data_IF_543626434585
#
_entry.id   IF_543626434585
#
_cell.length_a   1.000
_cell.length_b   1.000
_cell.length_c   1.000
_cell.angle_alpha   90.00
_cell.angle_beta   90.00
_cell.angle_gamma   90.00
#
_symmetry.space_group_name_H-M   'P 1'
#
loop_
_entity.id
_entity.type
_entity.pdbx_description
1 polymer ?
#
# COMPACT_ATOMS: atom_id res chain seq x y z
N UNK A 1 45.13 17.66 0.69
CA UNK A 1 44.07 18.41 -0.25
C UNK A 1 44.00 17.59 -1.69
N UNK A 2 42.72 17.13 -1.89
CA UNK A 2 42.52 16.40 -3.47
C UNK A 2 42.37 17.13 -4.46
N UNK A 3 43.80 17.51 -4.71
CA UNK A 3 43.79 17.96 -6.27
C UNK A 3 43.07 17.85 -7.38
N UNK A 4 43.03 16.74 -8.00
CA UNK A 4 41.88 16.20 -8.82
C UNK A 4 40.31 16.69 -8.96
N UNK A 5 40.26 16.90 -7.06
CA UNK A 5 38.58 17.46 -7.36
C UNK A 5 38.63 19.13 -6.85
N UNK A 6 39.53 19.82 -6.51
CA UNK A 6 39.59 21.08 -6.55
C UNK A 6 39.59 21.79 -8.11
N UNK A 7 40.05 21.10 -8.75
CA UNK A 7 40.18 21.29 -10.16
C UNK A 7 38.65 21.05 -10.90
N UNK A 8 38.08 19.38 -11.02
CA UNK A 8 36.82 19.88 -11.51
C UNK A 8 36.09 20.71 -10.57
N UNK A 9 35.77 20.74 -9.17
CA UNK A 9 35.20 21.89 -8.98
C UNK A 9 34.73 23.61 -9.73
N UNK A 10 36.28 23.55 -10.13
CA UNK A 10 36.64 24.99 -10.95
C UNK A 10 36.33 24.35 -12.40
N UNK A 11 36.58 23.53 -13.07
CA UNK A 11 35.89 23.46 -14.25
C UNK A 11 34.39 23.25 -14.39
N UNK A 12 33.61 22.79 -13.28
CA UNK A 12 32.04 23.04 -13.34
C UNK A 12 31.32 24.36 -13.30
N UNK A 13 32.25 25.59 -12.09
CA UNK A 13 31.81 26.56 -11.21
C UNK A 13 32.37 27.60 -12.00
N UNK A 14 33.44 27.63 -13.20
CA UNK A 14 34.28 29.38 -13.59
C UNK A 14 33.42 29.53 -14.97
N UNK A 15 32.99 31.25 -14.39
CA UNK A 15 32.74 31.56 -15.76
C UNK A 15 33.52 31.74 -16.88
N UNK A 16 33.32 30.63 -17.84
CA UNK A 16 33.75 30.79 -19.07
C UNK A 16 33.44 31.84 -20.36
N UNK A 17 34.77 31.78 -20.98
CA UNK A 17 34.52 32.59 -22.34
C UNK A 17 33.71 32.15 -23.14
N UNK A 18 32.91 31.20 -23.20
CA UNK A 18 32.10 30.51 -24.35
C UNK A 18 31.20 29.87 -23.38
N UNK A 19 29.85 30.12 -23.27
CA UNK A 19 28.58 29.95 -22.73
C UNK A 19 27.79 28.82 -23.14
N UNK A 20 28.23 27.91 -23.79
CA UNK A 20 27.48 27.13 -24.36
C UNK A 20 28.05 26.23 -23.63
N UNK A 21 29.06 25.92 -23.24
CA UNK A 21 29.54 24.55 -22.56
C UNK A 21 28.41 23.90 -20.99
N UNK A 22 28.74 25.61 -20.62
CA UNK A 22 28.26 25.87 -18.98
C UNK A 22 26.03 25.53 -19.17
N UNK A 23 26.02 26.15 -20.82
CA UNK A 23 24.58 25.56 -21.15
C UNK A 23 24.47 24.19 -21.29
N UNK A 24 25.05 23.06 -21.82
CA UNK A 24 25.30 21.32 -22.01
C UNK A 24 25.36 21.11 -20.92
N UNK A 25 26.55 21.48 -19.95
CA UNK A 25 26.24 20.84 -18.71
C UNK A 25 24.93 21.30 -17.63
N UNK A 26 24.40 22.44 -17.62
CA UNK A 26 23.44 22.52 -17.31
C UNK A 26 21.90 21.44 -17.82
N UNK A 27 22.01 20.97 -18.90
CA UNK A 27 20.97 20.10 -19.99
C UNK A 27 20.91 18.89 -18.99
N UNK A 28 22.40 18.92 -18.89
CA UNK A 28 23.10 17.46 -18.03
C UNK A 28 22.56 16.99 -16.95
N UNK A 29 22.76 18.03 -16.03
CA UNK A 29 22.38 18.31 -14.64
C UNK A 29 20.89 18.54 -14.09
N UNK A 30 20.04 18.68 -15.33
CA UNK A 30 18.32 19.06 -15.11
C UNK A 30 17.93 17.83 -15.69
N UNK A 31 18.72 16.86 -16.77
CA UNK A 31 18.44 15.97 -17.25
C UNK A 31 17.87 14.48 -16.29
N UNK A 32 19.60 14.74 -15.14
CA UNK A 32 19.32 13.88 -14.50
C UNK A 32 18.36 14.40 -13.09
N UNK A 33 18.34 15.59 -12.94
CA UNK A 33 17.58 16.16 -11.85
C UNK A 33 15.82 15.30 -12.12
N UNK A 34 15.64 16.04 -13.19
CA UNK A 34 13.81 15.84 -13.64
C UNK A 34 13.93 13.95 -13.74
N UNK A 35 14.61 13.38 -14.16
CA UNK A 35 14.49 11.75 -14.25
C UNK A 35 14.38 11.78 -12.09
N UNK A 36 15.13 12.14 -11.53
CA UNK A 36 15.26 11.93 -9.89
C UNK A 36 13.77 12.23 -9.19
N UNK A 37 13.60 13.44 -9.88
CA UNK A 37 12.33 14.22 -9.03
C UNK A 37 10.98 13.11 -9.63
N UNK A 38 10.94 12.27 -10.80
CA UNK A 38 10.20 11.23 -11.15
C UNK A 38 9.97 10.44 -10.43
N UNK A 39 11.41 9.70 -10.13
CA UNK A 39 11.76 8.77 -9.18
C UNK A 39 10.63 9.06 -7.69
N UNK A 40 11.30 10.31 -6.64
CA UNK A 40 10.33 10.72 -5.45
C UNK A 40 9.17 10.45 -5.64
N UNK A 41 8.78 11.54 -6.70
CA UNK A 41 7.17 11.89 -7.00
C UNK A 41 6.42 10.38 -7.33
N UNK A 42 6.39 9.46 -7.82
CA UNK A 42 6.04 7.84 -8.70
C UNK A 42 5.83 7.91 -7.00
N UNK A 43 7.51 7.06 -6.25
CA UNK A 43 7.22 6.07 -5.24
C UNK A 43 6.48 6.62 -4.12
N UNK A 44 6.47 8.09 -4.18
CA UNK A 44 5.62 8.56 -2.89
C UNK A 44 4.35 8.64 -3.07
N UNK A 45 3.69 8.44 -4.70
CA UNK A 45 2.28 8.54 -5.09
C UNK A 45 1.96 6.84 -4.74
N UNK A 46 3.03 6.01 -4.84
CA UNK A 46 2.19 4.54 -4.81
C UNK A 46 2.49 4.09 -2.86
N UNK A 47 3.43 5.16 -2.38
CA UNK A 47 3.17 4.68 -0.57
C UNK A 47 1.91 5.31 -0.65
N UNK A 48 1.05 7.00 -0.92
CA UNK A 48 -0.13 7.24 -0.88
C UNK A 48 -1.26 6.18 -0.82
N UNK A 49 -1.17 5.60 -2.06
CA UNK A 49 -2.38 4.68 -2.36
C UNK A 49 -1.87 3.60 -1.66
N UNK A 50 -1.25 3.22 -1.43
CA UNK A 50 -1.08 2.00 -0.16
C UNK A 50 -1.20 2.46 1.06
N UNK A 51 -0.83 3.74 1.79
CA UNK A 51 -1.64 3.89 3.00
C UNK A 51 -3.08 4.26 3.18
N UNK A 52 -3.67 4.76 2.23
CA UNK A 52 -5.16 4.93 2.04
C UNK A 52 -5.90 3.76 1.68
N UNK A 53 -5.24 3.01 0.52
CA UNK A 53 -6.04 1.55 0.83
C UNK A 53 -5.88 0.75 2.27
N UNK A 54 -4.73 0.76 3.28
CA UNK A 54 -4.53 0.33 4.01
C UNK A 54 -6.02 1.22 5.32
N UNK A 55 -6.22 2.59 5.09
CA UNK A 55 -7.31 3.32 5.86
C UNK A 55 -8.05 2.31 5.39
N UNK A 56 -8.69 2.06 4.05
CA UNK A 56 -10.01 1.28 4.20
C UNK A 56 -10.37 0.17 4.88
N UNK A 57 -9.20 -0.96 4.92
CA UNK A 57 -9.51 -1.95 6.05
C UNK A 57 -9.38 -1.96 6.85
N UNK A 58 -8.56 -0.76 7.67
CA UNK A 58 -8.50 -0.16 9.15
C UNK A 58 -10.43 -0.54 9.93
N UNK A 59 -11.23 -0.27 9.11
CA UNK A 59 -12.59 0.17 9.61
C UNK A 59 -13.41 -1.09 9.49
N UNK A 60 -12.63 -2.20 8.85
CA UNK A 60 -13.28 -3.85 9.33
C UNK A 60 -12.77 -4.70 9.46
N UNK A 61 -11.23 -4.62 9.20
CA UNK A 61 -10.52 -5.75 9.52
C UNK A 61 -9.43 -5.52 10.90
N UNK A 62 -9.98 -6.66 11.36
CA UNK A 62 -8.93 -6.75 12.79
C UNK A 62 -7.53 -5.96 13.28
N UNK A 63 -6.87 -5.65 13.67
CA UNK A 63 -5.34 -5.77 14.26
C UNK A 63 -4.56 -6.99 13.84
N UNK A 64 -5.02 -8.26 15.06
CA UNK A 64 -5.00 -9.96 14.53
C UNK A 64 -6.20 -10.71 14.49
N UNK A 65 -6.25 -11.43 13.34
CA UNK A 65 -6.92 -12.05 12.90
C UNK A 65 -6.44 -13.70 13.26
N UNK A 66 -7.39 -14.49 14.20
CA UNK A 66 -7.03 -15.90 14.30
C UNK A 66 -7.46 -16.50 13.70
N UNK A 67 -7.37 -17.31 13.11
CA UNK A 67 -7.93 -18.65 11.89
C UNK A 67 -7.28 -20.04 11.99
N UNK A 68 -7.99 -21.33 11.59
CA UNK A 68 -7.66 -22.56 12.10
C UNK A 68 -6.93 -23.12 10.57
N UNK A 69 -5.31 -23.59 10.62
CA UNK A 69 -4.73 -23.54 9.54
C UNK A 69 -5.83 -24.85 8.34
N UNK A 70 -5.92 -26.04 8.89
CA UNK A 70 -7.26 -26.57 8.50
C UNK A 70 -8.96 -26.57 9.02
N UNK A 71 -9.66 -26.89 7.67
CA UNK A 71 -10.76 -26.46 7.76
C UNK A 71 -11.49 -25.00 7.99
N UNK A 72 -12.84 -25.20 8.47
CA UNK A 72 -13.20 -23.84 8.33
C UNK A 72 -13.69 -23.22 9.53
N UNK A 73 -13.62 -24.04 10.68
CA UNK A 73 -14.14 -23.31 12.51
C UNK A 73 -12.99 -24.27 13.02
N UNK A 74 -13.02 -23.57 14.24
CA UNK A 74 -12.69 -23.74 15.80
C UNK A 74 -13.39 -23.67 16.71
N UNK A 75 -13.14 -24.41 18.09
CA UNK A 75 -14.09 -24.36 19.19
C UNK A 75 -13.44 -22.87 19.68
N UNK A 76 -14.16 -21.99 19.53
CA UNK A 76 -13.80 -21.19 20.54
C UNK A 76 -13.00 -21.39 22.51
N UNK A 77 -13.17 -22.19 22.67
CA UNK A 77 -13.32 -22.63 24.16
C UNK A 77 -12.07 -23.18 24.27
N UNK A 78 -11.28 -23.07 23.53
CA UNK A 78 -10.12 -23.61 23.47
C UNK A 78 -9.09 -23.71 24.32
N UNK A 79 -8.64 -23.85 24.94
CA UNK A 79 -7.75 -23.61 26.14
C UNK A 79 -6.44 -22.36 25.42
N UNK A 80 -6.01 -22.51 24.49
CA UNK A 80 -5.29 -22.17 23.70
C UNK A 80 -5.60 -20.73 23.56
N UNK A 81 -6.46 -20.46 22.88
CA UNK A 81 -7.57 -19.17 22.60
C UNK A 81 -8.24 -18.71 23.83
N UNK A 82 -8.36 -18.89 24.65
CA UNK A 82 -8.53 -18.49 25.72
C UNK A 82 -7.40 -18.17 26.53
N UNK A 83 -6.14 -18.66 26.19
CA UNK A 83 -4.69 -17.99 27.03
C UNK A 83 -4.30 -16.97 26.37
N UNK A 84 -4.81 -17.08 24.58
CA UNK A 84 -4.27 -15.70 24.18
C UNK A 84 -5.39 -14.46 24.50
N UNK A 85 -6.63 -14.61 24.77
CA UNK A 85 -7.99 -13.47 24.87
C UNK A 85 -7.55 -12.66 26.57
N UNK A 86 -6.69 -13.98 27.30
CA UNK A 86 -6.15 -13.18 28.56
C UNK A 86 -5.12 -12.49 28.74
N UNK A 87 -4.13 -12.83 27.57
CA UNK A 87 -3.24 -11.49 27.27
C UNK A 87 -3.07 -10.29 27.96
N UNK A 88 -2.44 -9.49 28.70
CA UNK A 88 -2.47 -8.36 28.91
C UNK A 88 -2.20 -7.56 27.87
N UNK A 89 -1.74 -7.51 26.74
CA UNK A 89 -1.27 -6.98 25.25
C UNK A 89 -2.83 -6.74 24.83
N UNK A 90 -3.51 -7.51 24.68
CA UNK A 90 -5.08 -7.55 23.78
C UNK A 90 -6.14 -6.80 24.86
N UNK A 91 -6.52 -6.08 24.27
CA UNK A 91 -7.46 -4.59 24.52
C UNK A 91 -8.77 -5.15 24.66
N UNK A 92 -9.64 -5.84 23.09
CA UNK A 92 -10.46 -6.05 22.70
C UNK A 92 -10.36 -7.40 21.96
N UNK A 93 -11.42 -8.48 22.28
CA UNK A 93 -11.51 -9.61 21.65
C UNK A 93 -13.14 -9.75 21.04
N UNK A 94 -13.24 -10.44 19.90
CA UNK A 94 -14.36 -10.60 19.60
C UNK A 94 -14.52 -12.19 18.74
N UNK A 95 -15.63 -12.92 18.86
CA UNK A 95 -15.66 -14.02 18.33
C UNK A 95 -16.01 -13.64 16.69
N UNK A 96 -15.97 -14.19 15.85
CA UNK A 96 -16.65 -14.26 14.62
C UNK A 96 -16.82 -15.66 13.14
N UNK A 97 -18.37 -15.60 12.89
CA UNK A 97 -18.24 -16.78 12.41
C UNK A 97 -18.66 -16.04 10.96
N UNK A 98 -17.70 -16.49 10.03
CA UNK A 98 -18.41 -16.59 8.52
C UNK A 98 -18.56 -17.21 7.68
N UNK A 99 -19.57 -17.17 6.99
CA UNK A 99 -20.02 -18.70 5.58
C UNK A 99 -20.90 -17.70 4.25
N UNK A 100 -21.07 -18.03 3.66
CA UNK A 100 -21.28 -17.79 2.01
C UNK A 100 -23.02 -18.36 2.18
N UNK A 101 -24.01 -17.15 2.44
CA UNK A 101 -25.15 -17.14 2.13
C UNK A 101 -25.41 -16.58 1.07
N UNK A 102 -26.83 -17.53 0.53
CA UNK A 102 -27.82 -16.86 -0.33
C UNK A 102 -29.00 -15.59 0.73
N UNK A 103 -29.35 -14.24 -0.14
CA UNK A 103 -29.89 -13.68 0.23
C UNK A 103 -30.83 -13.50 -0.35
N UNK A 104 -32.33 -13.27 0.09
CA UNK A 104 -33.66 -12.89 -1.19
C UNK A 104 -34.34 -11.52 -0.30
N UNK A 105 -34.46 -10.13 -0.76
CA UNK A 105 -35.38 -9.33 -0.61
C UNK A 105 -36.31 -9.50 -1.66
N UNK A 106 -37.55 -9.64 -1.32
CA UNK A 106 -38.68 -9.60 -2.16
C UNK A 106 -38.52 -10.77 -3.74
N UNK A 107 -38.01 -10.20 -4.56
CA UNK A 107 -37.94 -10.84 -6.26
C UNK A 107 -36.69 -11.44 -6.69
N UNK A 108 -35.60 -10.43 -5.46
CA UNK A 108 -34.14 -10.25 -5.61
C UNK A 108 -33.64 -11.20 -4.66
N UNK A 109 -32.60 -11.47 -5.46
CA UNK A 109 -31.65 -12.38 -4.69
C UNK A 109 -30.01 -12.09 -4.91
N UNK A 110 -29.23 -12.40 -3.64
CA UNK A 110 -27.63 -11.88 -4.12
C UNK A 110 -26.91 -13.00 -3.17
N UNK A 111 -25.59 -13.58 -3.66
CA UNK A 111 -24.89 -14.27 -2.88
C UNK A 111 -24.19 -13.78 -2.25
N UNK A 112 -24.21 -13.55 -0.59
CA UNK A 112 -23.03 -13.00 0.15
C UNK A 112 -22.47 -13.76 1.06
N UNK A 113 -22.03 -13.01 1.51
CA UNK A 113 -20.46 -13.34 2.99
C UNK A 113 -21.35 -12.72 4.07
N UNK A 114 -22.21 -14.09 5.13
CA UNK A 114 -22.46 -12.74 6.37
C UNK A 114 -21.73 -13.39 7.35
N UNK A 115 -21.34 -12.66 7.73
CA UNK A 115 -20.14 -12.13 9.25
C UNK A 115 -20.91 -11.75 10.46
N UNK A 116 -20.79 -12.81 10.94
CA UNK A 116 -21.76 -12.90 12.70
C UNK A 116 -20.82 -12.65 13.16
N UNK A 117 -20.85 -11.58 14.56
CA UNK A 117 -19.82 -10.81 15.43
C UNK A 117 -20.51 -10.63 16.74
N UNK A 118 -19.76 -10.43 17.92
CA UNK A 118 -20.31 -10.22 18.90
C UNK A 118 -20.58 -8.65 19.42
N UNK A 119 -21.34 -8.09 20.09
CA UNK A 119 -22.29 -7.01 20.57
C UNK A 119 -20.76 -5.68 20.74
N UNK A 120 -19.41 -6.32 20.78
CA UNK A 120 -18.38 -5.70 21.53
C UNK A 120 -17.38 -5.08 19.82
N UNK A 121 -18.00 -5.18 19.30
CA UNK A 121 -17.62 -5.23 17.57
C UNK A 121 -17.36 -4.00 16.93
N UNK A 122 -17.87 -3.05 17.42
CA UNK A 122 -17.69 -1.62 17.45
C UNK A 122 -16.48 -1.18 18.47
N UNK A 123 -16.10 -1.65 19.45
CA UNK A 123 -14.89 -1.32 20.13
C UNK A 123 -13.38 -2.28 18.50
N UNK A 124 -13.83 -3.61 19.09
CA UNK A 124 -12.57 -4.09 18.04
C UNK A 124 -12.20 -3.20 16.45
N UNK A 125 -13.28 -2.13 15.95
CA UNK A 125 -13.10 -1.70 14.58
C UNK A 125 -13.55 -0.04 14.74
N UNK A 126 -13.54 0.40 13.75
CA UNK A 126 -14.00 1.54 13.50
C UNK A 126 -15.00 2.12 12.79
N UNK A 127 -16.01 0.78 13.13
CA UNK A 127 -17.74 0.83 12.34
C UNK A 127 -18.10 1.92 12.27
N UNK A 128 -18.32 2.77 13.49
CA UNK A 128 -19.13 3.64 13.57
C UNK A 128 -18.82 4.80 12.23
N UNK A 129 -17.34 4.81 12.06
CA UNK A 129 -17.01 6.19 11.10
C UNK A 129 -17.27 5.69 9.95
N UNK A 130 -18.44 4.56 9.13
CA UNK A 130 -17.98 4.22 7.95
C UNK A 130 -19.81 3.68 8.00
N UNK A 131 -20.92 3.97 8.91
CA UNK A 131 -21.68 3.83 8.83
C UNK A 131 -22.89 5.07 7.70
N UNK A 132 -23.71 4.67 7.64
CA UNK A 132 -24.59 5.75 7.05
C UNK A 132 -26.09 5.51 6.65
N UNK A 133 -26.97 6.18 7.31
CA UNK A 133 -28.23 5.80 7.99
C UNK A 133 -29.07 6.94 8.88
N UNK A 134 -29.90 6.64 9.27
CA UNK A 134 -30.45 7.63 10.59
C UNK A 134 -30.58 6.17 11.60
N UNK A 135 -30.63 4.90 11.57
CA UNK A 135 -30.16 4.42 13.17
C UNK A 135 -29.22 4.23 13.47
N UNK A 136 -28.61 3.01 14.67
CA UNK A 136 -27.85 2.95 15.14
C UNK A 136 -27.30 1.49 15.01
N UNK A 137 -25.48 1.32 14.81
CA UNK A 137 -25.25 -0.76 14.98
C UNK A 137 -25.99 -1.13 15.84
N UNK A 138 -26.45 -2.00 15.50
CA UNK A 138 -27.33 -3.24 16.24
C UNK A 138 -27.33 -4.43 15.62
N UNK A 139 -26.85 -5.62 16.42
CA UNK A 139 -27.00 -6.99 15.67
C UNK A 139 -28.11 -7.65 15.81
N UNK A 140 -28.63 -7.15 17.04
CA UNK A 140 -29.94 -7.92 17.42
C UNK A 140 -30.57 -7.10 18.46
N UNK A 141 -31.99 -6.92 19.00
CA UNK A 141 -33.06 -7.21 19.75
C UNK A 141 -33.59 -8.47 20.62
N UNK A 142 -34.09 -7.91 22.00
CA UNK A 142 -34.64 -9.38 22.02
C UNK A 142 -35.62 -10.09 21.35
N UNK A 143 -36.40 -9.54 20.32
CA UNK A 143 -37.07 -10.43 19.47
C UNK A 143 -36.47 -11.06 17.82
N UNK A 144 -35.53 -9.72 17.58
CA UNK A 144 -35.02 -9.65 16.08
C UNK A 144 -33.95 -9.72 15.79
N UNK A 145 -32.85 -10.47 14.87
CA UNK A 145 -31.89 -10.00 14.02
C UNK A 145 -31.90 -9.11 12.99
N UNK A 146 -30.22 -8.55 13.42
CA UNK A 146 -30.52 -7.23 12.43
C UNK A 146 -29.33 -7.37 11.68
N UNK A 147 -29.59 -7.13 10.37
CA UNK A 147 -28.58 -7.43 9.03
C UNK A 147 -28.42 -6.34 8.54
N UNK A 148 -26.92 -5.84 8.98
CA UNK A 148 -25.87 -4.38 8.40
C UNK A 148 -25.23 -4.51 6.91
N UNK A 149 -25.95 -4.01 6.22
CA UNK A 149 -25.73 -4.43 4.07
C UNK A 149 -24.61 -3.41 3.77
N UNK A 150 -23.61 -4.19 3.54
CA UNK A 150 -22.96 -2.69 2.71
C UNK A 150 -23.34 -2.14 1.56
N UNK A 151 -23.17 -0.99 0.95
CA UNK A 151 -24.16 -0.25 0.57
C UNK A 151 -24.15 -0.67 -1.09
N UNK A 152 -23.05 -1.56 -1.62
CA UNK A 152 -23.39 -1.97 -3.36
C UNK A 152 -24.85 -3.02 -2.85
N UNK A 153 -24.76 -3.75 -2.24
CA UNK A 153 -25.68 -4.48 -1.60
C UNK A 153 -27.30 -4.46 -1.81
N UNK A 154 -27.14 -2.59 -0.82
CA UNK A 154 -28.69 -2.00 -1.35
C UNK A 154 -28.68 -1.63 -2.52
N UNK A 155 -28.31 -1.53 -3.20
CA UNK A 155 -28.22 -1.47 -5.19
C UNK A 155 -28.47 -2.27 -5.71
N UNK A 156 -27.97 -3.69 -5.14
CA UNK A 156 -28.18 -5.04 -5.85
C UNK A 156 -29.36 -5.48 -5.35
N UNK A 157 -29.95 -5.66 -3.79
CA UNK A 157 -30.98 -6.03 -3.97
C UNK A 157 -32.24 -5.09 -3.59
N UNK A 158 -32.05 -3.66 -3.89
CA UNK A 158 -33.13 -3.03 -3.69
C UNK A 158 -33.89 -2.88 -2.66
N UNK A 159 -33.34 -2.55 -1.74
CA UNK A 159 -33.96 -2.76 -0.49
C UNK A 159 -34.25 -1.64 0.55
N UNK A 160 -33.07 -0.37 -0.36
CA UNK A 160 -33.46 0.66 0.81
C UNK A 160 -32.50 0.92 1.90
N UNK A 161 -32.31 1.94 2.51
CA UNK A 161 -31.87 2.50 3.52
C UNK A 161 -32.41 1.45 5.10
N UNK A 162 -33.24 1.63 5.01
CA UNK A 162 -34.32 0.72 5.74
C UNK A 162 -35.29 0.54 4.97
N UNK A 163 -35.22 -1.06 4.55
CA UNK A 163 -36.31 -1.92 4.69
C UNK A 163 -37.05 -2.63 5.06
N UNK A 164 -38.64 -2.47 4.76
CA UNK A 164 -39.36 -2.74 5.52
C UNK A 164 -39.84 -4.07 5.65
N UNK A 165 -39.31 -4.94 4.72
CA UNK A 165 -39.68 -6.23 4.35
C UNK A 165 -38.26 -7.32 5.16
N UNK A 166 -38.66 -8.26 5.76
CA UNK A 166 -37.49 -9.14 6.39
C UNK A 166 -36.37 -9.09 5.25
N UNK A 167 -35.24 -9.58 5.28
CA UNK A 167 -34.16 -9.89 4.18
C UNK A 167 -34.36 -11.58 4.89
N UNK A 168 -34.97 -12.92 3.87
CA UNK A 168 -34.56 -13.96 3.78
C UNK A 168 -33.41 -14.20 3.49
N UNK A 169 -32.81 -15.27 4.64
CA UNK A 169 -31.33 -15.44 4.45
C UNK A 169 -31.67 -17.25 4.35
N UNK A 170 -30.52 -17.71 3.58
CA UNK A 170 -30.60 -19.09 3.28
C UNK A 170 -29.51 -19.75 3.51
N UNK A 171 -28.87 -20.20 4.37
CA UNK A 171 -27.59 -21.00 4.77
C UNK A 171 -27.54 -22.62 4.24
N UNK A 172 -26.65 -23.29 3.64
CA UNK A 172 -26.93 -24.66 3.26
C UNK A 172 -26.53 -25.69 5.10
N UNK A 173 -27.48 -26.46 4.79
CA UNK A 173 -27.33 -27.47 5.94
C UNK A 173 -25.77 -28.03 6.27
N UNK A 174 -25.20 -28.01 6.95
CA UNK A 174 -23.73 -29.19 7.35
C UNK A 174 -24.30 -30.60 6.93
N UNK A 175 -24.79 -30.93 7.77
CA UNK A 175 -25.63 -32.33 8.01
C UNK A 175 -26.62 -32.90 7.33
N UNK A 176 -26.63 -32.30 6.30
CA UNK A 176 -28.26 -32.57 5.12
C UNK A 176 -27.16 -33.26 3.85
N UNK A 177 -27.72 -34.41 3.61
CA UNK A 177 -27.86 -35.04 1.99
C UNK A 177 -28.59 -34.12 1.47
N UNK A 178 -28.17 -33.37 0.17
CA UNK A 178 -28.73 -32.74 -0.96
C UNK A 178 -29.98 -33.66 -1.39
N UNK A 179 -30.94 -33.24 -1.37
CA UNK A 179 -32.11 -34.31 -1.48
C UNK A 179 -32.51 -33.48 -3.06
N UNK A 180 -32.50 -34.38 -3.76
CA UNK A 180 -32.46 -33.58 -5.34
C UNK A 180 -34.27 -33.58 -5.20
N UNK A 181 -35.08 -34.49 -4.71
CA UNK A 181 -36.27 -34.01 -4.53
C UNK A 181 -36.74 -32.85 -4.16
N UNK A 182 -36.17 -32.26 -3.28
CA UNK A 182 -36.74 -31.10 -2.89
C UNK A 182 -35.57 -30.16 -2.21
N UNK A 183 -34.84 -29.73 -3.24
CA UNK A 183 -33.63 -28.69 -2.67
C UNK A 183 -33.67 -28.16 -1.94
N UNK A 184 -34.33 -27.20 -1.67
CA UNK A 184 -34.84 -26.48 -0.63
C UNK A 184 -34.68 -26.27 0.91
N UNK A 185 -35.56 -27.65 0.93
CA UNK A 185 -35.27 -28.47 2.09
C UNK A 185 -33.77 -28.59 3.21
N UNK A 186 -33.16 -28.86 1.81
CA UNK A 186 -31.29 -28.29 2.27
C UNK A 186 -30.95 -27.38 3.06
N UNK A 187 -31.54 -26.44 2.97
CA UNK A 187 -31.17 -24.87 3.53
C UNK A 187 -31.99 -24.56 4.36
N UNK A 188 -31.37 -24.32 5.55
CA UNK A 188 -32.08 -23.53 6.51
C UNK A 188 -31.89 -22.44 6.43
N UNK A 189 -33.49 -21.82 6.88
CA UNK A 189 -33.18 -20.33 6.50
C UNK A 189 -34.12 -19.56 7.34
N UNK A 190 -33.89 -18.30 7.56
CA UNK A 190 -34.56 -17.17 8.70
C UNK A 190 -34.24 -15.93 7.95
N UNK A 191 -34.57 -15.27 8.80
CA UNK A 191 -34.94 -13.48 8.45
C UNK A 191 -34.13 -12.76 8.89
N UNK A 192 -33.51 -11.56 8.52
CA UNK A 192 -32.60 -10.72 9.29
C UNK A 192 -33.69 -9.00 8.61
N UNK A 193 -33.79 -8.19 9.66
CA UNK A 193 -34.95 -7.56 9.67
C UNK A 193 -33.51 -5.77 10.00
N UNK A 194 -33.95 -4.54 9.13
CA UNK A 194 -32.76 -3.68 9.01
C UNK A 194 -32.85 -2.44 10.33
N UNK A 195 -31.58 -2.20 10.63
CA UNK A 195 -31.35 -1.72 11.41
C UNK A 195 -31.35 0.05 11.54
N UNK A 196 -31.73 0.25 9.69
CA UNK A 196 -31.61 1.40 9.46
C UNK A 196 -30.35 2.04 9.45
N UNK A 197 -29.82 1.83 9.21
CA UNK A 197 -27.94 2.08 8.74
C UNK A 197 -27.54 0.53 8.18
N UNK A 198 -26.20 1.02 7.52
CA UNK A 198 -25.73 0.24 5.73
C UNK A 198 -23.78 0.77 6.23
N UNK A 199 -23.11 -0.11 5.88
CA UNK A 199 -21.61 0.36 5.95
C UNK A 199 -21.43 1.18 4.54
N UNK A 200 -20.12 1.54 4.09
CA UNK A 200 -19.76 1.72 3.19
C UNK A 200 -17.98 2.08 3.57
N UNK A 201 -17.37 0.49 3.34
CA UNK A 201 -16.00 0.71 3.18
C UNK A 201 -15.35 1.62 2.08
N UNK A 202 -16.14 1.41 0.87
CA UNK A 202 -15.65 2.38 -0.29
C UNK A 202 -15.21 1.06 -1.10
N UNK A 203 -14.77 -0.22 -0.77
CA UNK A 203 -14.26 -1.67 -1.91
C UNK A 203 -15.36 -1.88 -1.96
N UNK A 204 -15.42 -2.56 -3.36
CA UNK A 204 -16.72 -3.75 -3.50
C UNK A 204 -16.43 -5.01 -3.36
N UNK A 205 -15.26 -5.31 -2.55
CA UNK A 205 -15.09 -6.59 -2.00
C UNK A 205 -15.38 -6.91 -0.67
N UNK A 206 -16.15 -5.71 0.27
CA UNK A 206 -17.06 -5.23 1.06
C UNK A 206 -18.22 -4.77 0.79
N UNK A 207 -18.22 -4.05 0.77
CA UNK A 207 -19.52 -3.25 -0.07
C UNK A 207 -21.05 -4.10 -0.83
N UNK A 208 -20.44 -5.13 -1.85
CA UNK A 208 -21.39 -5.43 -2.45
C UNK A 208 -20.83 -6.86 -2.27
N UNK A 209 -20.43 -7.37 -1.14
CA UNK A 209 -20.50 -9.12 -0.48
C UNK A 209 -20.95 -9.16 0.72
N UNK A 210 -20.75 -8.08 2.26
CA UNK A 210 -20.64 -8.50 3.55
C UNK A 210 -22.26 -7.79 4.06
N UNK A 211 -22.67 -9.05 4.81
CA UNK A 211 -23.70 -8.30 5.71
C UNK A 211 -23.07 -8.58 6.90
N UNK A 212 -23.00 -8.04 7.85
CA UNK A 212 -22.95 -7.86 9.18
C UNK A 212 -24.34 -8.22 10.19
N UNK A 213 -24.34 -9.34 11.23
CA UNK A 213 -25.34 -9.64 12.11
C UNK A 213 -24.95 -10.33 13.08
N UNK A 214 -25.94 -10.66 14.46
CA UNK A 214 -25.45 -11.63 15.38
C UNK A 214 -24.62 -12.34 15.30
N UNK A 215 -23.66 -13.31 16.09
CA UNK A 215 -22.73 -13.87 15.97
C UNK A 215 -24.17 -15.29 16.57
N UNK A 216 -24.98 -15.16 17.36
CA UNK A 216 -25.56 -16.46 17.86
C UNK A 216 -27.02 -16.78 16.45
N UNK A 217 -26.88 -15.75 15.55
CA UNK A 217 -27.89 -15.79 14.57
C UNK A 217 -26.80 -16.61 13.78
N UNK A 218 -25.97 -16.38 13.42
CA UNK A 218 -25.36 -17.56 12.67
C UNK A 218 -25.35 -19.26 13.36
N UNK A 219 -24.84 -18.82 14.03
CA UNK A 219 -24.34 -20.17 15.04
C UNK A 219 -26.05 -21.23 15.38
N UNK A 220 -27.06 -20.61 15.69
CA UNK A 220 -27.90 -20.97 15.15
C UNK A 220 -28.41 -21.41 14.03
N UNK A 221 -28.39 -20.77 12.89
CA UNK A 221 -28.42 -20.84 11.48
C UNK A 221 -27.79 -22.16 11.03
N UNK A 222 -26.08 -22.15 10.87
CA UNK A 222 -25.56 -23.28 10.82
C UNK A 222 -25.69 -24.87 11.90
N UNK A 223 -26.43 -24.53 13.13
CA UNK A 223 -26.41 -25.66 13.94
C UNK A 223 -24.56 -25.98 14.82
N UNK A 224 -24.22 -25.09 15.20
CA UNK A 224 -22.88 -24.35 15.71
C UNK A 224 -23.10 -24.10 17.30
N UNK A 225 -22.63 -24.63 18.71
CA UNK A 225 -22.38 -24.36 19.47
C UNK A 225 -21.46 -23.21 20.56
N UNK A 226 -20.24 -23.80 20.33
CA UNK A 226 -18.87 -22.86 20.10
C UNK A 226 -18.13 -22.42 18.98
N UNK A 227 -18.29 -23.04 18.25
CA UNK A 227 -17.36 -23.02 17.19
C UNK A 227 -17.49 -21.65 16.77
N UNK A 228 -16.42 -21.26 16.18
CA UNK A 228 -15.70 -19.68 15.34
C UNK A 228 -15.11 -19.82 13.65
N UNK A 229 -14.79 -18.98 13.03
CA UNK A 229 -14.60 -19.22 11.97
C UNK A 229 -12.99 -18.43 12.75
N UNK A 230 -13.00 -17.44 12.70
CA UNK A 230 -11.91 -16.68 13.80
C UNK A 230 -12.31 -15.74 15.18
N UNK A 231 -11.07 -15.95 15.21
CA UNK A 231 -11.11 -14.77 16.65
C UNK A 231 -10.09 -13.38 16.45
N UNK A 232 -10.96 -12.37 16.45
CA UNK A 232 -10.41 -11.08 15.57
C UNK A 232 -9.96 -10.25 17.53
N UNK A 233 -8.97 -9.75 17.55
CA UNK A 233 -8.49 -8.99 18.42
C UNK A 233 -7.47 -7.45 17.70
N UNK A 234 -7.91 -6.79 18.80
CA UNK A 234 -7.09 -5.42 19.27
C UNK A 234 -6.47 -5.18 20.17
N UNK A 235 -5.11 -4.82 19.95
CA UNK A 235 -4.19 -4.71 20.85
C UNK A 235 -4.31 -2.89 21.52
N UNK A 236 -3.70 -3.44 22.83
CA UNK A 236 -3.51 -1.86 23.66
C UNK A 236 -2.85 -0.38 22.28
N UNK A 237 -2.69 0.23 22.56
CA UNK A 237 -2.20 1.67 22.34
C UNK A 237 -0.65 1.27 22.62
N UNK A 238 0.89 1.46 22.05
CA UNK A 238 2.01 1.20 22.20
C UNK A 238 2.70 -0.19 21.80
N UNK A 239 1.49 -1.00 21.83
CA UNK A 239 2.29 -2.63 21.74
C UNK A 239 2.86 -2.61 20.30
N UNK A 240 3.33 -3.16 19.81
CA UNK A 240 4.27 -3.55 19.01
C UNK A 240 3.74 -4.97 18.07
N UNK A 241 2.56 -4.77 17.43
CA UNK A 241 2.08 -5.99 16.67
C UNK A 241 2.27 -7.20 16.29
N UNK A 242 3.66 -6.94 15.53
CA UNK A 242 4.82 -7.89 15.14
C UNK A 242 5.42 -8.78 16.66
N UNK A 243 5.69 -7.96 17.18
CA UNK A 243 5.87 -9.27 18.53
C UNK A 243 5.17 -9.71 19.55
N UNK A 244 3.66 -9.04 19.32
CA UNK A 244 2.66 -9.79 20.01
C UNK A 244 2.15 -10.73 18.92
N UNK A 245 1.61 -10.98 17.62
CA UNK A 245 1.73 -12.15 17.04
C UNK A 245 2.64 -13.00 16.70
N UNK A 246 3.96 -12.84 17.09
CA UNK A 246 4.64 -14.49 17.30
C UNK A 246 4.68 -14.57 18.57
N UNK A 247 4.63 -13.91 19.38
CA UNK A 247 4.21 -14.17 20.85
C UNK A 247 2.44 -15.25 20.79
N UNK A 248 1.58 -15.12 20.12
CA UNK A 248 0.44 -15.53 20.12
C UNK A 248 0.28 -17.18 19.20
N UNK A 249 1.40 -16.80 18.21
CA UNK A 249 1.96 -17.66 17.25
C UNK A 249 2.61 -19.47 18.01
N UNK A 250 3.54 -18.75 18.46
CA UNK A 250 3.98 -19.73 19.86
C UNK A 250 3.05 -20.45 20.92
N UNK A 251 2.20 -19.71 21.23
CA UNK A 251 0.71 -19.93 22.29
C UNK A 251 0.17 -21.41 21.59
N UNK A 252 -0.41 -20.76 20.31
CA UNK A 252 -1.44 -21.51 19.35
C UNK A 252 -0.88 -22.37 18.76
N UNK A 253 0.61 -22.77 18.74
CA UNK A 253 1.38 -23.52 17.41
C UNK A 253 0.80 -23.65 16.11
N UNK A 254 1.00 -24.70 15.13
CA UNK A 254 1.03 -24.69 14.14
C UNK A 254 -0.31 -24.90 13.77
N UNK A 255 -1.76 -25.30 14.32
CA UNK A 255 -2.64 -25.79 14.34
C UNK A 255 -3.47 -24.45 14.19
N UNK A 256 -3.02 -23.37 14.26
CA UNK A 256 -3.89 -21.70 13.75
C UNK A 256 -2.68 -20.97 12.44
N UNK A 257 -3.27 -20.06 12.47
CA UNK A 257 -2.87 -18.81 11.75
C UNK A 257 -3.33 -17.64 11.96
N UNK A 258 -2.19 -17.09 12.46
CA UNK A 258 -2.37 -15.54 13.33
C UNK A 258 -2.00 -14.75 12.28
N UNK A 259 -2.99 -13.72 11.37
CA UNK A 259 -2.78 -12.47 10.23
C UNK A 259 -2.76 -11.20 10.92
N UNK A 260 -1.76 -10.79 10.49
CA UNK A 260 -2.23 -9.23 11.08
C UNK A 260 -2.89 -8.82 9.90
N UNK A 261 -3.40 -6.85 9.55
CA UNK A 261 -4.39 -6.52 9.04
C UNK A 261 -3.54 -6.70 7.77
N UNK A 262 -2.52 -6.31 7.70
CA UNK A 262 -1.72 -6.33 6.49
C UNK A 262 -1.72 -7.47 5.55
N UNK A 263 -1.18 -8.90 6.05
CA UNK A 263 -1.16 -10.24 5.62
C UNK A 263 -2.68 -10.62 5.34
N UNK A 264 -4.11 -10.43 6.10
CA UNK A 264 -5.37 -10.36 6.09
C UNK A 264 -5.77 -10.03 4.16
N UNK A 265 -5.28 -8.84 3.87
CA UNK A 265 -5.20 -8.27 2.05
C UNK A 265 -3.77 -8.59 1.34
N UNK A 266 -3.62 -9.46 1.82
CA UNK A 266 -2.01 -9.87 1.21
C UNK A 266 -1.73 -10.21 -0.50
N UNK A 267 -3.00 -10.35 -0.71
CA UNK A 267 -3.04 -10.26 -2.46
C UNK A 267 -2.96 -8.86 -3.02
N UNK A 268 -3.61 -7.80 -2.23
CA UNK A 268 -4.13 -6.22 -2.43
C UNK A 268 -2.42 -5.34 -2.44
N UNK A 269 -2.22 -6.03 -1.39
CA UNK A 269 -0.73 -5.27 -0.88
C UNK A 269 0.43 -5.44 -1.39
N UNK A 270 0.50 -6.89 -1.91
CA UNK A 270 1.57 -7.84 -3.20
C UNK A 270 1.69 -6.99 -3.99
N UNK A 271 0.40 -6.89 -5.13
CA UNK A 271 0.16 -6.11 -5.95
C UNK A 271 0.70 -4.56 -6.11
N UNK A 272 0.28 -4.20 -4.96
CA UNK A 272 0.85 -3.03 -5.30
C UNK A 272 2.59 -2.51 -5.19
N UNK A 273 3.16 -3.44 -4.27
CA UNK A 273 4.83 -3.45 -4.17
C UNK A 273 4.82 -3.56 -5.66
N UNK A 274 4.74 -5.01 -6.28
CA UNK A 274 4.88 -5.55 -7.83
C UNK A 274 4.58 -3.87 -8.37
N UNK A 275 3.89 -3.36 -8.32
CA UNK A 275 3.28 -2.39 -9.21
C UNK A 275 4.53 -1.10 -8.72
N UNK A 276 4.63 -0.84 -7.27
CA UNK A 276 5.83 0.09 -7.31
C UNK A 276 7.19 -0.13 -7.84
N UNK A 277 7.75 -1.66 -7.66
CA UNK A 277 8.72 -2.15 -8.02
C UNK A 277 9.21 -1.98 -9.52
N UNK A 278 8.04 -2.04 -10.53
CA UNK A 278 7.65 -2.48 -11.87
C UNK A 278 8.18 -0.86 -12.79
N UNK A 279 7.45 0.11 -11.64
CA UNK A 279 7.26 1.52 -12.48
C UNK A 279 8.90 2.05 -11.16
N UNK A 280 9.07 1.52 -10.18
CA UNK A 280 10.98 1.76 -10.12
C UNK A 280 11.79 1.52 -10.60
N UNK A 281 11.35 0.48 -11.63
CA UNK A 281 12.64 -0.15 -12.58
C UNK A 281 12.68 0.76 -14.20
N UNK A 282 11.54 0.88 -14.33
CA UNK A 282 11.31 1.50 -15.91
C UNK A 282 11.90 3.17 -15.29
N UNK A 283 11.16 3.72 -14.07
CA UNK A 283 12.09 5.27 -13.93
C UNK A 283 13.69 4.90 -13.73
N UNK A 284 13.86 3.50 -13.47
CA UNK A 284 15.66 3.61 -13.37
C UNK A 284 16.03 3.70 -14.75
N UNK A 285 15.78 2.74 -15.27
CA UNK A 285 15.31 2.70 -17.17
C UNK A 285 16.24 4.26 -17.61
N UNK A 286 14.80 5.08 -17.71
CA UNK A 286 14.42 5.99 -17.65
C UNK A 286 16.11 7.34 -17.34
N UNK A 287 16.13 6.94 -16.08
CA UNK A 287 17.30 7.77 -15.71
C UNK A 287 18.44 7.68 -16.29
N UNK A 288 18.78 5.81 -16.56
CA UNK A 288 20.06 5.32 -17.03
C UNK A 288 20.45 6.21 -18.21
N UNK A 289 19.24 5.89 -19.21
CA UNK A 289 19.00 6.80 -20.67
C UNK A 289 19.02 8.27 -20.78
N UNK A 290 19.09 9.02 -19.94
CA UNK A 290 19.58 10.56 -19.21
C UNK A 290 20.33 10.48 -18.83
N UNK A 291 21.30 9.41 -18.39
CA UNK A 291 22.83 9.63 -17.69
C UNK A 291 23.98 9.55 -19.12
N UNK A 292 23.16 9.53 -20.41
CA UNK A 292 23.47 9.19 -21.89
C UNK A 292 24.17 10.93 -22.02
N UNK A 293 23.29 11.74 -21.83
CA UNK A 293 23.34 13.08 -22.02
C UNK A 293 24.87 13.82 -21.23
N UNK A 294 24.70 12.81 -19.71
CA UNK A 294 26.37 13.59 -19.00
C UNK A 294 27.65 12.86 -19.46
N UNK A 295 27.49 11.77 -20.55
CA UNK A 295 28.52 11.38 -21.54
C UNK A 295 28.82 12.18 -22.79
N UNK A 296 27.31 13.24 -23.20
CA UNK A 296 27.94 13.80 -24.15
C UNK A 296 28.14 14.97 -24.20
N UNK A 297 28.11 15.43 -22.71
CA UNK A 297 28.92 17.08 -21.87
C UNK A 297 29.85 17.12 -21.62
N UNK A 298 30.73 15.71 -21.08
CA UNK A 298 31.40 15.69 -20.44
C UNK A 298 32.77 15.11 -22.10
N UNK A 299 32.21 14.29 -23.02
CA UNK A 299 33.00 14.39 -23.93
C UNK A 299 33.32 15.21 -24.71
N UNK A 300 32.55 16.55 -24.65
CA UNK A 300 32.36 17.73 -25.33
C UNK A 300 33.40 18.35 -24.34
N UNK A 301 33.30 18.61 -22.86
CA UNK A 301 34.35 19.39 -21.71
C UNK A 301 35.64 19.13 -22.08
N UNK A 302 35.87 18.06 -22.23
CA UNK A 302 37.13 16.76 -22.72
C UNK A 302 38.07 17.62 -23.75
N UNK A 303 36.68 17.99 -24.64
CA UNK A 303 37.55 18.54 -26.20
C UNK A 303 37.77 19.85 -25.91
N UNK A 304 36.87 20.66 -25.31
CA UNK A 304 36.99 22.09 -25.20
C UNK A 304 38.31 22.46 -23.69
N UNK A 305 38.61 21.57 -23.33
CA UNK A 305 39.90 21.60 -22.11
C UNK A 305 41.06 20.81 -22.37
N UNK A 306 40.81 20.55 -23.58
CA UNK A 306 41.95 19.76 -24.43
C UNK A 306 43.67 20.64 -24.04
N UNK A 307 43.59 21.90 -24.48
CA UNK A 307 45.40 22.88 -24.09
C UNK A 307 45.60 22.91 -22.65
N UNK A 308 44.18 23.22 -21.47
CA UNK A 308 44.87 22.99 -20.67
C UNK A 308 44.94 21.35 -20.16
N UNK A 309 44.30 20.48 -20.78
CA UNK A 309 45.15 18.81 -20.16
C UNK A 309 46.97 19.02 -21.11
N UNK A 310 46.87 19.24 -22.38
CA UNK A 310 48.44 19.46 -22.87
C UNK A 310 48.97 20.29 -21.95
N UNK A 311 48.57 21.08 -21.29
CA UNK A 311 49.80 22.23 -20.41
C UNK A 311 50.03 21.07 -18.75
N UNK A 312 48.91 20.12 -18.47
CA UNK A 312 49.30 20.03 -17.46
C UNK A 312 50.16 18.57 -17.41
N UNK A 313 49.54 17.79 -18.75
CA UNK A 313 50.43 16.73 -18.72
C UNK A 313 52.42 17.54 -19.46
N UNK A 314 52.51 18.39 -20.08
CA UNK A 314 53.84 19.00 -19.98
C UNK A 314 54.33 19.79 -18.44
N UNK A 315 53.32 20.00 -17.49
CA UNK A 315 53.71 19.97 -15.99
C UNK A 315 54.10 18.85 -15.27
N UNK A 316 53.77 17.81 -15.76
CA UNK A 316 53.93 16.30 -14.97
C UNK A 316 52.88 15.62 -14.72
N UNK A 317 51.16 16.25 -15.16
CA UNK A 317 50.62 15.44 -15.05
C UNK A 317 50.69 13.73 -15.39
N UNK A 318 50.25 12.71 -14.74
CA UNK A 318 49.81 11.35 -15.20
C UNK A 318 48.11 11.45 -16.09
N UNK A 319 48.29 10.57 -17.10
CA UNK A 319 46.65 10.45 -17.75
C UNK A 319 45.91 9.52 -16.43
N UNK A 320 46.19 8.92 -15.89
CA UNK A 320 45.21 8.81 -14.21
C UNK A 320 44.94 9.67 -13.80
N UNK A 321 45.97 10.70 -13.62
CA UNK A 321 45.21 12.05 -12.48
C UNK A 321 44.21 12.66 -13.72
N UNK A 322 44.42 13.00 -14.73
CA UNK A 322 44.13 13.71 -16.04
C UNK A 322 42.53 12.99 -16.11
N UNK A 323 42.10 11.51 -16.25
CA UNK A 323 41.00 10.67 -15.67
C UNK A 323 40.09 11.07 -14.73
N UNK A 324 41.19 11.12 -13.34
CA UNK A 324 40.55 11.20 -12.26
C UNK A 324 39.80 12.56 -12.13
N UNK A 325 40.34 13.87 -12.79
CA UNK A 325 39.63 15.33 -12.96
C UNK A 325 38.23 15.16 -13.48
N UNK A 326 38.05 14.46 -15.00
CA UNK A 326 36.92 14.23 -15.90
C UNK A 326 35.89 13.13 -14.66
N UNK A 327 35.79 12.45 -14.02
CA UNK A 327 35.55 11.19 -13.00
C UNK A 327 34.76 12.44 -11.98
N UNK A 328 35.82 12.89 -11.57
CA UNK A 328 34.95 13.76 -10.63
C UNK A 328 33.80 14.53 -10.88
N UNK A 329 34.12 15.30 -12.00
CA UNK A 329 33.72 16.26 -12.73
C UNK A 329 32.43 15.38 -12.91
N UNK A 330 32.19 14.41 -13.73
CA UNK A 330 30.76 14.20 -13.97
C UNK A 330 30.01 13.12 -12.48
N UNK A 331 30.81 13.21 -11.60
CA UNK A 331 30.27 12.25 -10.45
C UNK A 331 29.66 13.77 -9.56
N UNK A 332 30.21 14.63 -9.80
CA UNK A 332 29.38 16.34 -9.44
C UNK A 332 28.15 16.56 -9.87
N UNK A 333 28.09 16.55 -11.48
CA UNK A 333 27.07 16.59 -12.24
C UNK A 333 25.77 15.25 -11.76
N UNK A 334 26.03 14.24 -11.68
CA UNK A 334 24.99 13.22 -11.18
C UNK A 334 24.69 13.69 -9.35
N UNK A 335 25.74 14.54 -8.73
CA UNK A 335 25.55 14.39 -7.82
C UNK A 335 24.88 15.45 -7.22
N UNK A 336 24.43 16.68 -8.30
CA UNK A 336 23.97 18.01 -8.06
C UNK A 336 22.44 17.77 -8.86
N UNK A 337 22.49 17.10 -9.81
CA UNK A 337 21.42 16.02 -10.43
C UNK A 337 20.34 15.48 -9.30
N UNK A 338 21.31 14.20 -8.44
CA UNK A 338 20.23 13.98 -7.71
C UNK A 338 19.33 14.86 -6.61
N UNK A 339 20.64 15.67 -5.92
CA UNK A 339 20.06 16.88 -4.92
C UNK A 339 19.18 17.45 -5.20
N UNK A 340 19.44 18.19 -6.40
CA UNK A 340 18.60 18.88 -6.94
C UNK A 340 16.79 18.62 -7.21
N UNK A 341 16.89 17.34 -8.03
CA UNK A 341 16.02 16.29 -8.40
C UNK A 341 14.85 16.40 -7.06
N UNK A 342 15.69 15.48 -6.29
CA UNK A 342 15.24 15.04 -4.52
C UNK A 342 14.28 16.09 -4.04
N UNK A 343 15.12 17.68 -3.98
CA UNK A 343 15.28 18.83 -3.46
C UNK A 343 13.52 19.50 -3.90
N UNK A 344 13.31 19.22 -5.40
CA UNK A 344 12.22 19.68 -6.48
C UNK A 344 10.97 18.72 -6.19
N UNK A 345 11.66 16.86 -5.98
CA UNK A 345 10.80 16.41 -6.45
C UNK A 345 9.71 15.98 -4.68
N UNK A 346 10.44 16.25 -3.91
CA UNK A 346 10.15 16.64 -1.87
C UNK A 346 9.26 17.73 -1.85
N UNK A 347 9.38 19.16 -2.50
CA UNK A 347 8.70 20.42 -2.69
C UNK A 347 7.29 20.09 -3.42
N UNK A 348 7.33 19.43 -4.46
CA UNK A 348 6.36 18.82 -5.24
C UNK A 348 5.46 17.82 -4.14
N UNK A 349 6.35 16.69 -3.84
CA UNK A 349 5.29 16.02 -2.71
C UNK A 349 4.48 17.56 -1.46
N UNK A 350 5.34 18.05 -1.18
CA UNK A 350 4.57 18.68 -0.31
C UNK A 350 3.90 19.51 -0.62
N UNK A 351 3.94 20.34 -1.51
CA UNK A 351 2.54 20.97 -2.18
C UNK A 351 1.40 20.38 -2.61
N UNK A 352 1.50 18.99 -2.94
CA UNK A 352 0.37 18.09 -3.41
C UNK A 352 -0.48 17.80 -2.07
N UNK A 353 0.38 17.62 -0.88
CA UNK A 353 0.08 16.93 0.09
C UNK A 353 -0.46 17.96 0.87
N UNK A 354 -0.54 19.17 0.53
CA UNK A 354 -0.94 20.56 1.83
C UNK A 354 -1.95 21.08 0.84
N UNK A 355 -1.91 21.15 -0.68
CA UNK A 355 -2.77 22.05 -1.40
C UNK A 355 -3.92 20.99 -2.60
N UNK A 356 -3.47 19.76 -2.73
CA UNK A 356 -3.86 19.13 -3.21
C UNK A 356 -4.41 19.57 -4.35
N UNK A 357 -3.30 19.67 -5.06
CA UNK A 357 -3.47 20.51 -6.03
C UNK A 357 -3.97 19.74 -7.59
N UNK A 358 -3.86 18.18 -7.75
CA UNK A 358 -3.85 17.23 -8.59
C UNK A 358 -5.45 16.38 -7.99
N UNK A 359 -6.05 16.42 -8.66
CA UNK A 359 -7.38 15.78 -7.77
C UNK A 359 -7.48 14.68 -8.49
N UNK A 360 -8.10 13.43 -8.00
CA UNK A 360 -8.45 11.85 -8.21
C UNK A 360 -9.52 12.15 -9.12
N UNK A 361 -10.94 13.07 -8.80
CA UNK A 361 -11.94 12.87 -9.78
C UNK A 361 -12.14 14.05 -9.59
N UNK A 362 -12.68 14.83 -11.08
CA UNK A 362 -12.51 16.08 -11.43
C UNK A 362 -14.42 16.21 -11.06
N UNK A 363 -14.77 16.65 -9.47
CA UNK A 363 -16.33 16.73 -9.58
C UNK A 363 -17.11 15.69 -9.40
N UNK A 364 -16.90 14.74 -9.22
CA UNK A 364 -17.75 13.57 -9.55
C UNK A 364 -18.07 12.53 -8.79
N UNK A 365 -17.98 13.02 -7.76
CA UNK A 365 -18.27 12.14 -6.76
C UNK A 365 -18.15 10.66 -6.76
N UNK A 366 -17.22 9.85 -7.47
CA UNK A 366 -16.85 8.65 -7.47
C UNK A 366 -15.73 8.28 -7.44
N UNK A 367 -14.91 8.94 -6.30
CA UNK A 367 -14.04 8.54 -5.50
C UNK A 367 -14.07 9.56 -4.36
N UNK A 368 -13.57 8.51 -3.10
CA UNK A 368 -13.59 9.31 -2.05
C UNK A 368 -12.75 9.98 -1.48
N UNK A 369 -11.32 10.82 -2.28
CA UNK A 369 -10.30 11.78 -1.52
C UNK A 369 -10.22 12.52 -2.61
N UNK A 370 -10.97 13.38 -2.76
CA UNK A 370 -10.24 14.64 -3.61
C UNK A 370 -9.39 15.08 -4.04
N UNK A 371 -8.14 14.60 -3.77
CA UNK A 371 -6.19 14.75 -4.28
C UNK A 371 -6.05 13.49 -4.04
N UNK A 372 -4.84 13.23 -5.69
CA UNK A 372 -4.08 12.33 -5.66
C UNK A 372 -2.85 12.25 -4.07
N UNK A 373 -3.28 10.87 -3.78
CA UNK A 373 -2.35 10.96 -2.55
C UNK A 373 -1.13 10.55 -2.73
N UNK A 374 -0.46 11.36 -1.45
CA UNK A 374 1.45 11.18 -1.68
C UNK A 374 1.80 11.00 -0.27
N UNK A 375 2.77 10.23 -0.17
CA UNK A 375 3.32 9.68 0.93
C UNK A 375 4.66 9.65 1.01
N UNK A 376 5.61 10.45 1.42
CA UNK A 376 6.75 10.27 1.04
C UNK A 376 8.21 9.36 2.49
N UNK A 377 8.67 8.61 1.97
CA UNK A 377 9.36 7.34 2.60
C UNK A 377 10.77 7.90 2.96
N UNK A 378 11.09 8.14 4.23
CA UNK A 378 12.36 8.22 4.08
C UNK A 378 13.48 7.40 3.80
N UNK A 379 13.36 5.50 3.86
CA UNK A 379 14.16 4.50 2.93
C UNK A 379 14.14 4.84 1.60
N UNK A 380 12.86 5.26 0.95
CA UNK A 380 12.63 5.26 -0.75
C UNK A 380 13.74 6.57 -0.81
N UNK A 381 13.75 7.66 -0.50
CA UNK A 381 14.71 8.58 -0.76
C UNK A 381 15.95 8.18 -0.33
N UNK A 382 16.62 7.59 0.45
CA UNK A 382 17.92 7.33 0.46
C UNK A 382 17.98 6.01 -0.34
N UNK A 383 17.11 5.00 -0.86
CA UNK A 383 17.10 4.14 -1.52
C UNK A 383 17.69 4.79 -3.32
N UNK A 384 16.66 6.42 -3.86
CA UNK A 384 16.48 6.95 -4.92
C UNK A 384 18.16 7.69 -5.10
N UNK A 385 18.77 7.91 -3.57
CA UNK A 385 19.66 8.66 -3.87
C UNK A 385 21.06 7.84 -3.96
N UNK A 386 20.86 6.76 -3.98
CA UNK A 386 22.15 5.61 -3.97
C UNK A 386 21.61 5.09 -5.16
N UNK A 387 20.74 4.65 -5.92
CA UNK A 387 20.49 4.33 -7.22
C UNK A 387 21.13 5.40 -8.41
N UNK A 388 20.46 6.71 -8.12
CA UNK A 388 20.87 7.85 -9.19
C UNK A 388 22.59 7.79 -8.74
N UNK A 389 23.28 7.66 -7.92
CA UNK A 389 24.67 8.04 -7.66
C UNK A 389 25.52 7.08 -8.17
N UNK A 390 24.59 5.83 -7.98
CA UNK A 390 24.94 4.56 -8.76
C UNK A 390 25.57 4.28 -10.30
N UNK A 391 24.06 4.85 -10.76
CA UNK A 391 23.72 4.98 -12.33
C UNK A 391 24.70 5.65 -12.95
N UNK A 392 24.48 6.90 -11.95
CA UNK A 392 25.29 8.23 -13.05
C UNK A 392 26.91 7.79 -12.54
N UNK A 393 27.35 7.63 -11.23
CA UNK A 393 28.94 7.16 -11.53
C UNK A 393 29.05 6.14 -12.86
N UNK A 394 28.59 4.40 -12.85
CA UNK A 394 28.39 4.24 -13.62
C UNK A 394 28.44 4.44 -15.03
N UNK A 395 27.75 5.35 -15.32
CA UNK A 395 27.57 5.71 -16.55
C UNK A 395 28.91 6.48 -16.95
N UNK A 396 29.22 7.50 -16.63
CA UNK A 396 30.64 8.64 -16.71
C UNK A 396 31.85 7.33 -16.80
N UNK A 397 31.94 6.40 -15.70
CA UNK A 397 32.93 5.32 -15.61
C UNK A 397 33.40 4.86 -17.02
N UNK A 398 32.86 4.04 -17.68
CA UNK A 398 33.46 3.40 -18.77
C UNK A 398 33.61 4.75 -20.45
N UNK A 399 32.73 5.63 -19.93
CA UNK A 399 33.47 6.72 -21.30
C UNK A 399 34.76 7.02 -21.05
N UNK A 400 34.89 7.50 -19.79
CA UNK A 400 35.92 8.74 -19.42
C UNK A 400 37.29 7.65 -19.49
N UNK A 401 36.99 6.54 -19.07
CA UNK A 401 38.21 5.80 -19.04
C UNK A 401 38.67 5.01 -20.46
N UNK A 402 37.53 5.32 -21.82
CA UNK A 402 37.97 4.76 -23.08
C UNK A 402 38.45 6.06 -24.08
N UNK A 403 37.69 7.34 -23.60
CA UNK A 403 37.55 8.61 -24.37
C UNK A 403 39.41 9.01 -23.82
N UNK A 404 39.57 8.55 -22.56
CA UNK A 404 41.01 9.34 -21.98
C UNK A 404 42.56 8.54 -22.39
N UNK A 405 41.96 7.38 -23.17
CA UNK A 405 43.13 6.28 -23.60
C UNK A 405 43.16 7.19 -25.12
N UNK A 406 42.08 7.33 -25.55
CA UNK A 406 41.92 8.01 -27.36
C UNK A 406 41.91 9.55 -27.96
N UNK A 407 41.72 10.27 -26.94
CA UNK A 407 41.57 11.83 -27.32
C UNK A 407 42.78 12.45 -26.60
N UNK A 408 42.93 11.69 -25.52
CA UNK A 408 44.30 12.23 -24.91
C UNK A 408 45.42 11.33 -24.82
#
# INVERSE_FOLDING_TARGET
>A
MNFPFYIARRYLFSKKKHNAINIISGISVCGVALATLALVCTLSVFNGFQDMVASFFTAFDPQLKITVREGKVFDAQDERIRAVCALPEVEVFTETLEENAMVQYKDRQAMVVLKGVEDNFEELTAIDSILYGAGEFVLHDSIVNYGVMGVELVATLGTGLEFVDPLQVYLPKRNAKVNMANPGASFNRDYLYSPGVVFVVNQQEYDGKYILTSLDFLRQLLDYTTEVSAMELKLKSNVNTSSVQSKIENILGDDFVVQNRYQQQADVFRIMEIEKLISYLFLTFILMIACFNVIGSLSMLILDKKDDVVTLRSLGASDKLISRIFLFEGRLISLFGAISGIVLGLILCFIQQKFGIISLGGGGGTFVVDAYPVSVHAWDVVLIFITVLAVGFLSVWYPVRYLSKRLL
#
